data_IF_818168306500
#
_entry.id   IF_818168306500
#
_cell.length_a   1.000
_cell.length_b   1.000
_cell.length_c   1.000
_cell.angle_alpha   90.00
_cell.angle_beta   90.00
_cell.angle_gamma   90.00
#
_symmetry.space_group_name_H-M   'P 1'
#
loop_
_entity.id
_entity.type
_entity.pdbx_description
1 polymer ?
#
# COMPACT_ATOMS: atom_id res chain seq x y z
N UNK A 1 -7.45 1.47 -13.66
CA UNK A 1 -6.97 2.72 -13.25
C UNK A 1 -7.76 3.96 -14.59
N UNK A 2 -8.51 4.77 -13.94
CA UNK A 2 -9.38 5.24 -15.20
C UNK A 2 -10.46 4.15 -15.77
N UNK A 3 -11.00 3.19 -15.60
CA UNK A 3 -11.40 2.54 -16.46
C UNK A 3 -10.49 1.27 -17.07
N UNK A 4 -9.26 1.79 -17.50
CA UNK A 4 -8.54 0.78 -17.56
C UNK A 4 -7.89 -0.22 -16.56
N UNK A 5 -7.88 -1.35 -17.28
CA UNK A 5 -7.22 -2.97 -16.04
C UNK A 5 -5.62 -2.56 -15.72
N UNK A 6 -5.24 -2.44 -14.73
CA UNK A 6 -3.99 -1.80 -13.39
C UNK A 6 -2.91 -3.07 -14.08
N UNK A 7 -3.60 -4.02 -14.71
CA UNK A 7 -2.21 -5.13 -14.58
C UNK A 7 -2.30 -6.16 -13.19
N UNK A 8 -1.71 -7.02 -13.24
CA UNK A 8 -1.49 -8.06 -12.24
C UNK A 8 -0.75 -7.56 -11.11
N UNK A 9 0.21 -6.42 -11.34
CA UNK A 9 1.33 -5.78 -10.70
C UNK A 9 1.11 -4.25 -10.24
N UNK A 10 1.31 -3.84 -9.29
CA UNK A 10 1.62 -2.64 -8.95
C UNK A 10 2.67 -2.25 -8.12
N UNK A 11 3.01 -0.73 -7.92
CA UNK A 11 4.16 -0.73 -7.17
C UNK A 11 3.48 1.01 -6.37
N UNK A 12 3.64 0.49 -4.94
CA UNK A 12 3.20 1.83 -4.57
C UNK A 12 4.47 2.27 -3.96
N UNK A 13 4.34 4.21 -3.82
CA UNK A 13 5.55 5.17 -3.25
C UNK A 13 4.91 5.22 -2.10
N UNK A 14 6.72 4.59 -1.29
CA UNK A 14 7.28 5.05 -0.26
C UNK A 14 7.46 6.36 0.38
N UNK A 15 8.19 6.75 -0.60
CA UNK A 15 8.98 8.04 -0.26
C UNK A 15 8.58 8.89 0.03
N UNK A 16 7.22 9.10 -0.40
CA UNK A 16 6.81 10.70 -0.46
C UNK A 16 6.47 11.30 -1.70
N UNK A 17 7.63 11.54 -2.33
CA UNK A 17 8.67 12.32 -3.47
C UNK A 17 7.40 11.90 -4.35
N UNK A 18 6.55 10.82 -4.97
CA UNK A 18 6.31 10.54 -6.15
C UNK A 18 5.01 11.83 -6.75
N UNK A 19 4.78 12.08 -7.67
CA UNK A 19 4.15 12.81 -8.61
C UNK A 19 3.14 12.03 -9.34
N UNK A 20 3.45 11.06 -9.18
CA UNK A 20 2.29 10.04 -9.59
C UNK A 20 1.23 9.20 -9.04
N UNK A 21 1.21 9.22 -7.51
CA UNK A 21 1.24 9.13 -6.25
C UNK A 21 -0.10 8.35 -6.36
N UNK A 22 -0.59 6.79 -6.24
CA UNK A 22 -0.07 6.27 -5.19
C UNK A 22 1.20 5.57 -5.90
N UNK A 23 1.26 5.56 -6.98
CA UNK A 23 2.23 4.83 -7.63
C UNK A 23 4.13 5.42 -7.91
N UNK A 24 5.03 4.33 -7.45
CA UNK A 24 6.28 4.72 -7.56
C UNK A 24 6.67 5.28 -9.41
N UNK A 25 7.25 6.40 -9.20
CA UNK A 25 7.87 7.29 -10.23
C UNK A 25 9.09 7.46 -10.48
N UNK A 26 10.22 6.67 -9.53
CA UNK A 26 11.51 7.15 -9.30
C UNK A 26 11.79 7.84 -8.40
N UNK A 27 10.89 9.31 -8.36
CA UNK A 27 11.53 10.38 -7.34
C UNK A 27 11.57 10.11 -5.84
N UNK A 28 12.03 8.84 -5.94
CA UNK A 28 12.78 8.65 -4.50
C UNK A 28 14.63 8.41 -4.77
N UNK A 29 15.24 8.22 -6.08
CA UNK A 29 16.66 8.69 -6.04
C UNK A 29 16.70 10.20 -5.63
N UNK A 30 15.99 11.12 -6.80
CA UNK A 30 16.22 12.85 -6.37
C UNK A 30 16.16 12.85 -4.65
N UNK A 31 15.06 12.42 -3.96
CA UNK A 31 14.17 13.28 -3.28
C UNK A 31 15.69 11.83 -1.58
N UNK A 32 16.77 11.33 -2.44
CA UNK A 32 17.61 10.48 -1.12
C UNK A 32 17.07 9.78 -0.56
N UNK A 33 16.10 8.73 -0.92
CA UNK A 33 15.21 8.12 0.65
C UNK A 33 15.83 6.65 -0.05
N UNK A 34 16.32 6.13 1.19
CA UNK A 34 16.98 5.15 1.58
C UNK A 34 15.84 4.77 2.70
N UNK A 35 15.56 3.20 1.92
CA UNK A 35 14.86 2.29 3.04
C UNK A 35 14.96 0.48 2.56
N UNK A 36 15.56 0.14 3.44
CA UNK A 36 15.21 -1.59 3.79
C UNK A 36 14.08 -2.44 2.55
N UNK A 37 13.73 -1.62 1.99
CA UNK A 37 12.11 -2.56 1.98
C UNK A 37 11.19 -2.87 2.90
N UNK A 38 11.64 -3.44 3.52
CA UNK A 38 11.01 -4.17 4.80
C UNK A 38 10.34 -4.28 5.78
N UNK A 39 9.27 -3.90 5.66
CA UNK A 39 8.38 -3.42 7.06
C UNK A 39 8.16 -4.42 8.45
N UNK A 40 7.92 -3.81 9.41
CA UNK A 40 7.72 -4.42 10.80
C UNK A 40 6.70 -5.90 10.45
N UNK A 41 6.68 -6.95 11.09
CA UNK A 41 6.20 -8.31 11.28
C UNK A 41 4.82 -7.59 11.98
N UNK A 42 3.39 -7.61 11.36
CA UNK A 42 2.33 -7.56 12.35
C UNK A 42 1.90 -8.64 13.13
N UNK A 43 1.20 -8.67 13.99
CA UNK A 43 0.71 -9.56 14.75
C UNK A 43 -0.22 -10.86 13.95
N UNK A 44 -0.84 -10.54 13.16
CA UNK A 44 -1.80 -10.78 12.58
C UNK A 44 -1.00 -11.96 11.37
N UNK A 45 -0.47 -13.06 11.74
CA UNK A 45 0.54 -14.14 10.24
C UNK A 45 -0.23 -15.27 10.57
N UNK A 46 -0.88 -15.80 11.36
CA UNK A 46 -2.03 -16.83 10.60
C UNK A 46 -2.17 -17.19 9.77
N UNK A 47 -2.76 -18.42 9.42
CA UNK A 47 -2.86 -18.90 7.64
C UNK A 47 -4.66 -18.69 7.82
N UNK A 48 -5.33 -17.91 6.78
CA UNK A 48 -6.54 -17.67 6.95
C UNK A 48 -7.42 -18.70 6.28
N UNK A 49 -8.56 -19.23 7.33
CA UNK A 49 -9.26 -20.24 6.63
C UNK A 49 -9.32 -20.67 5.39
N UNK A 50 -9.95 -19.67 4.52
CA UNK A 50 -10.03 -19.75 3.12
C UNK A 50 -8.33 -18.75 2.36
N UNK A 51 -8.19 -19.54 1.63
CA UNK A 51 -7.18 -18.97 1.21
C UNK A 51 -7.48 -18.46 -0.73
N UNK A 52 -6.90 -17.71 -1.78
CA UNK A 52 -7.77 -16.97 -2.50
C UNK A 52 -8.62 -16.68 -2.51
N UNK A 53 -8.69 -16.30 -3.89
CA UNK A 53 -10.36 -15.62 -4.38
C UNK A 53 -9.96 -14.11 -5.05
N UNK A 54 -11.26 -13.53 -4.84
CA UNK A 54 -11.14 -12.21 -5.44
C UNK A 54 -10.40 -11.20 -4.46
N UNK A 55 -10.11 -10.16 -5.07
CA UNK A 55 -9.59 -8.94 -3.86
C UNK A 55 -10.32 -8.17 -4.88
N UNK A 56 -10.51 -6.94 -3.79
CA UNK A 56 -11.49 -5.54 -4.08
C UNK A 56 -10.44 -4.99 -3.66
N UNK A 57 -10.07 -3.52 -4.41
CA UNK A 57 -8.98 -2.65 -4.91
C UNK A 57 -10.23 -1.34 -4.74
N UNK A 58 -10.29 -0.34 -3.67
CA UNK A 58 -10.79 0.78 -4.15
C UNK A 58 -10.18 1.67 -3.15
N UNK A 59 -9.63 2.87 -4.72
CA UNK A 59 -9.03 3.87 -4.22
C UNK A 59 -10.22 4.52 -2.82
N UNK A 60 -9.84 5.17 -2.17
CA UNK A 60 -10.83 6.22 -1.37
C UNK A 60 -10.55 7.82 -1.57
N UNK A 61 -11.31 8.13 -2.00
CA UNK A 61 -11.28 9.93 -2.24
C UNK A 61 -10.19 10.67 -1.35
N UNK A 62 -9.00 10.84 -1.53
CA UNK A 62 -8.05 11.55 -0.33
C UNK A 62 -7.81 10.65 0.19
N UNK A 63 -7.97 9.79 0.46
CA UNK A 63 -7.39 8.58 1.39
C UNK A 63 -6.71 7.47 0.66
N UNK A 64 -6.66 6.33 1.92
CA UNK A 64 -5.66 5.41 1.16
C UNK A 64 -6.46 4.41 -0.06
N UNK A 65 -5.46 3.22 -0.20
CA UNK A 65 -6.23 2.03 -1.04
C UNK A 65 -7.16 1.22 0.17
N UNK A 66 -8.15 1.23 -0.14
CA UNK A 66 -9.09 0.47 0.62
C UNK A 66 -8.93 -1.25 0.05
N UNK A 67 -8.77 -2.17 0.31
CA UNK A 67 -8.51 -3.52 0.04
C UNK A 67 -9.19 -4.52 0.73
N UNK A 68 -9.91 -5.60 0.01
CA UNK A 68 -11.28 -6.41 0.47
C UNK A 68 -11.06 -7.84 -0.22
N UNK A 69 -11.06 -9.13 0.56
CA UNK A 69 -11.17 -10.47 0.40
C UNK A 69 -10.00 -10.46 1.21
N UNK A 70 -9.34 -12.19 0.81
CA UNK A 70 -8.25 -12.88 1.37
C UNK A 70 -7.17 -12.34 0.98
N UNK A 71 -6.10 -11.67 1.55
CA UNK A 71 -4.83 -11.21 1.10
C UNK A 71 -3.98 -11.71 1.85
N UNK A 72 -2.75 -11.28 1.11
CA UNK A 72 -1.24 -11.38 2.29
C UNK A 72 -0.72 -10.54 1.82
N UNK A 73 -0.22 -9.78 2.84
CA UNK A 73 0.89 -9.15 2.78
C UNK A 73 2.54 -9.26 2.65
N UNK A 74 3.13 -9.20 1.44
CA UNK A 74 3.90 -10.00 1.36
C UNK A 74 5.54 -8.76 1.02
N UNK A 75 6.54 -8.89 2.07
CA UNK A 75 7.50 -7.98 1.27
C UNK A 75 8.53 -8.22 0.43
N UNK A 76 9.11 -7.17 -0.56
CA UNK A 76 10.10 -7.73 -1.05
C UNK A 76 10.92 -8.80 -1.83
N UNK A 77 10.95 -9.45 -0.34
CA UNK A 77 12.32 -10.84 0.01
C UNK A 77 10.93 -11.59 0.19
N UNK A 78 9.55 -11.60 -0.03
CA UNK A 78 9.14 -12.92 -0.15
C UNK A 78 8.37 -13.34 1.46
N UNK A 79 8.75 -12.29 2.47
CA UNK A 79 8.37 -12.80 3.78
C UNK A 79 7.05 -12.25 3.92
N UNK A 80 6.03 -13.11 4.42
CA UNK A 80 5.00 -12.53 4.95
C UNK A 80 5.09 -11.79 6.59
N UNK A 81 3.97 -9.93 5.77
CA UNK A 81 4.08 -9.53 6.57
C UNK A 81 2.88 -9.09 7.47
N UNK A 82 1.54 -9.70 6.61
CA UNK A 82 0.56 -9.92 7.76
C UNK A 82 -0.71 -10.46 6.53
N UNK A 83 -1.81 -11.22 7.13
CA UNK A 83 -2.89 -11.77 6.53
C UNK A 83 -4.43 -11.15 7.04
N UNK A 84 -4.99 -10.74 6.23
CA UNK A 84 -6.22 -10.22 6.54
C UNK A 84 -7.25 -10.32 5.88
N UNK A 85 -8.34 -10.27 5.97
CA UNK A 85 -9.88 -10.08 4.83
C UNK A 85 -9.87 -8.30 4.98
N UNK A 86 -9.28 -7.53 4.99
CA UNK A 86 -9.60 -6.03 4.46
C UNK A 86 -8.08 -5.27 4.89
N UNK A 87 -7.49 -4.52 4.38
CA UNK A 87 -6.38 -3.49 4.21
C UNK A 87 -6.92 -2.15 3.88
N UNK A 88 -6.18 -1.20 4.50
CA UNK A 88 -6.02 -0.05 4.23
C UNK A 88 -5.15 0.40 3.43
N UNK A 89 -4.16 0.74 2.54
CA UNK A 89 -3.25 0.47 2.43
C UNK A 89 -2.38 2.42 2.21
N UNK A 90 -1.40 2.69 2.75
CA UNK A 90 -1.04 4.02 1.99
C UNK A 90 -0.95 4.67 1.13
N UNK A 91 -1.16 5.41 0.45
CA UNK A 91 -1.03 6.19 -1.03
C UNK A 91 -0.79 7.62 -0.51
N UNK A 92 -0.80 8.32 0.41
CA UNK A 92 -0.40 9.52 0.59
C UNK A 92 1.33 9.69 0.57
N UNK A 93 2.01 8.19 0.95
CA UNK A 93 2.90 8.26 0.83
C UNK A 93 4.36 8.74 2.69
N UNK A 94 3.36 9.35 3.21
CA UNK A 94 3.68 10.00 4.40
C UNK A 94 3.32 9.16 5.95
N UNK A 95 2.58 8.12 5.56
CA UNK A 95 2.23 6.81 6.91
C UNK A 95 3.77 6.90 7.71
N UNK A 96 3.30 6.93 9.00
CA UNK A 96 4.28 6.16 10.03
C UNK A 96 4.09 4.82 9.94
N UNK A 97 3.57 4.08 9.79
CA UNK A 97 3.23 2.22 9.81
C UNK A 97 3.09 2.39 8.23
N UNK A 98 4.09 2.57 7.48
CA UNK A 98 3.60 1.77 6.00
C UNK A 98 4.36 0.33 6.13
N UNK A 99 3.49 -0.10 5.03
CA UNK A 99 2.82 -0.08 4.03
C UNK A 99 1.21 0.13 4.58
N UNK A 100 0.77 0.56 5.58
CA UNK A 100 -0.59 0.70 5.87
C UNK A 100 -0.64 2.14 6.49
N UNK A 101 -2.34 2.68 6.07
CA UNK A 101 -2.95 4.03 6.51
C UNK A 101 -3.14 4.02 8.01
N UNK A 102 -2.38 5.37 8.40
CA UNK A 102 -2.63 5.74 9.98
C UNK A 102 -3.23 7.10 10.00
N UNK A 103 -3.94 7.37 8.99
CA UNK A 103 -4.64 8.73 9.08
C UNK A 103 -3.69 10.13 8.59
N UNK A 104 -2.71 9.48 8.50
CA UNK A 104 -1.78 10.70 7.71
C UNK A 104 -1.84 11.71 6.80
N UNK A 105 -2.63 10.82 5.99
CA UNK A 105 -3.28 11.63 4.63
C UNK A 105 -4.00 12.67 4.80
N UNK A 106 -5.15 12.80 5.70
CA UNK A 106 -5.59 14.13 6.15
C UNK A 106 -5.06 15.51 6.83
N UNK A 107 -3.90 15.12 7.95
CA UNK A 107 -2.88 15.86 8.30
C UNK A 107 -2.31 16.21 7.03
N UNK A 108 -2.03 15.35 6.16
CA UNK A 108 -1.06 16.47 4.59
C UNK A 108 -1.60 17.01 4.11
N UNK A 109 -2.73 16.81 3.42
CA UNK A 109 -3.70 17.27 2.73
C UNK A 109 -3.85 16.54 1.32
N UNK A 110 -3.56 15.37 1.68
CA UNK A 110 -3.55 14.35 0.06
C UNK A 110 -4.73 14.52 -0.29
N UNK A 111 -4.48 14.89 -1.75
CA UNK A 111 -5.61 14.78 -2.90
C UNK A 111 -5.75 14.33 -3.90
N UNK A 112 -6.58 12.89 -3.94
CA UNK A 112 -6.49 12.11 -5.20
C UNK A 112 -7.66 11.38 -5.58
N UNK A 113 -7.96 11.33 -5.91
CA UNK A 113 -8.82 9.79 -6.45
C UNK A 113 -9.33 8.91 -6.98
#
# INVERSE_FOLDING_TARGET
LNGKKAGYRATLCRCGASKNKPYCDGSHHDAGFAASGEPPTATNTDMLAVRDGPVDVSPQTDGPLMVRGNLEIVSGTGRVVSRAQSARLCRCGHSSTKPLCDGTHARVGFRAL
#
